data_IF_774102765731
#
_entry.id   IF_774102765731
#
_cell.length_a   1.000
_cell.length_b   1.000
_cell.length_c   1.000
_cell.angle_alpha   90.00
_cell.angle_beta   90.00
_cell.angle_gamma   90.00
#
_symmetry.space_group_name_H-M   'P 1'
#
loop_
_entity.id
_entity.type
_entity.pdbx_description
1 polymer ?
#
# COMPACT_ATOMS: atom_id res chain seq x y z
N UNK A 1 23.09 -63.67 54.20
CA UNK A 1 23.69 -63.02 54.01
C UNK A 1 22.43 -62.65 52.71
N UNK A 2 22.12 -61.18 53.15
CA UNK A 2 21.76 -59.95 53.94
C UNK A 2 22.16 -58.79 53.16
N UNK A 3 21.18 -58.36 52.25
CA UNK A 3 21.46 -57.10 51.44
C UNK A 3 20.93 -55.64 52.11
N UNK A 4 21.85 -55.11 51.99
CA UNK A 4 22.00 -53.39 52.96
C UNK A 4 20.90 -52.85 51.79
N UNK A 5 20.11 -52.11 52.22
CA UNK A 5 19.03 -51.11 52.19
C UNK A 5 19.78 -49.73 52.53
N UNK A 6 20.06 -48.69 51.31
CA UNK A 6 20.36 -47.51 51.60
C UNK A 6 19.26 -46.44 51.02
N UNK A 7 19.52 -45.74 52.22
CA UNK A 7 18.08 -44.56 51.85
C UNK A 7 17.82 -43.39 51.18
N UNK A 8 16.65 -42.98 51.09
CA UNK A 8 15.51 -42.46 50.68
C UNK A 8 16.56 -40.84 51.12
N UNK A 9 17.03 -40.10 50.40
CA UNK A 9 17.11 -38.67 51.10
C UNK A 9 15.54 -37.97 50.51
N UNK A 10 15.42 -37.43 51.73
CA UNK A 10 14.25 -36.33 51.29
C UNK A 10 14.67 -34.89 50.40
N UNK A 11 13.57 -34.62 49.54
CA UNK A 11 14.23 -33.64 48.82
C UNK A 11 13.56 -32.43 49.35
N UNK A 12 13.79 -31.72 50.12
CA UNK A 12 13.26 -30.48 50.64
C UNK A 12 12.44 -29.63 49.74
N UNK A 13 11.32 -29.43 50.18
CA UNK A 13 10.27 -28.51 49.08
C UNK A 13 10.74 -27.35 49.32
N UNK A 14 11.01 -26.26 48.16
CA UNK A 14 11.29 -24.73 48.25
C UNK A 14 9.70 -24.06 47.80
N UNK A 15 9.09 -23.90 49.19
CA UNK A 15 7.63 -22.77 49.02
C UNK A 15 8.31 -21.65 47.77
N UNK A 16 8.38 -21.94 46.46
CA UNK A 16 7.91 -20.95 45.90
C UNK A 16 6.85 -19.84 45.70
N UNK A 17 6.70 -18.76 46.52
CA UNK A 17 5.54 -17.62 46.62
C UNK A 17 5.18 -17.82 45.34
N UNK A 18 3.77 -17.73 44.85
CA UNK A 18 3.38 -17.54 43.72
C UNK A 18 2.62 -15.88 43.72
N UNK A 19 3.45 -15.46 43.22
CA UNK A 19 2.74 -13.57 43.02
C UNK A 19 2.11 -13.90 41.76
N UNK A 20 1.11 -13.81 41.64
CA UNK A 20 -0.13 -13.64 40.85
C UNK A 20 0.68 -12.47 39.72
N UNK A 21 0.95 -12.63 38.76
CA UNK A 21 1.34 -11.57 37.74
C UNK A 21 0.00 -11.00 36.85
N UNK A 22 -0.65 -9.82 37.89
CA UNK A 22 -1.36 -8.98 37.64
C UNK A 22 -0.81 -8.90 35.91
N UNK A 23 -1.69 -8.93 34.77
CA UNK A 23 -1.30 -8.51 33.72
C UNK A 23 -1.28 -7.36 33.76
N UNK A 24 0.07 -6.67 32.91
CA UNK A 24 -0.30 -4.92 32.89
C UNK A 24 -1.61 -4.63 31.89
N UNK A 25 -2.48 -4.18 32.80
CA UNK A 25 -3.78 -3.39 31.29
C UNK A 25 -2.68 -2.08 30.39
N UNK A 26 -2.56 -2.61 29.17
CA UNK A 26 -2.18 -1.57 28.51
C UNK A 26 -2.61 -0.28 28.66
N UNK A 27 -2.21 0.83 29.06
CA UNK A 27 -2.56 1.33 29.37
C UNK A 27 -3.07 2.81 27.73
N UNK A 28 -4.13 2.75 27.41
CA UNK A 28 -4.86 3.22 26.57
C UNK A 28 -3.87 4.16 26.29
N UNK A 29 -3.36 4.50 24.65
CA UNK A 29 -2.22 5.40 23.95
C UNK A 29 -3.71 6.87 24.10
N UNK A 30 -2.53 7.56 24.75
CA UNK A 30 -3.26 8.82 24.48
C UNK A 30 -3.37 9.13 23.18
N UNK A 31 -4.99 10.09 23.28
CA UNK A 31 -5.36 10.82 21.76
C UNK A 31 -4.04 12.04 20.82
N UNK A 32 -3.76 11.28 19.86
CA UNK A 32 -2.67 12.06 19.68
C UNK A 32 -3.27 13.81 19.39
N UNK A 33 -2.24 14.85 19.14
CA UNK A 33 -2.73 16.46 19.66
C UNK A 33 -3.10 16.68 18.05
N UNK A 34 -2.44 16.07 16.67
CA UNK A 34 -3.22 16.59 15.65
C UNK A 34 -4.03 16.16 15.63
N UNK A 35 -4.87 14.74 15.74
CA UNK A 35 -6.57 14.45 16.20
C UNK A 35 -7.18 15.25 16.70
N UNK A 36 -6.98 15.90 18.12
CA UNK A 36 -7.52 16.61 19.07
C UNK A 36 -8.09 17.83 18.27
N UNK A 37 -7.41 18.42 17.55
CA UNK A 37 -7.27 19.62 16.80
C UNK A 37 -7.91 19.52 15.68
N UNK A 38 -8.05 18.37 14.86
CA UNK A 38 -8.94 18.66 14.17
C UNK A 38 -10.49 18.02 14.84
N UNK A 39 -10.24 17.17 15.38
CA UNK A 39 -11.69 17.38 15.93
C UNK A 39 -12.39 18.47 17.02
N UNK A 40 -11.67 19.32 16.89
CA UNK A 40 -11.98 20.87 17.28
C UNK A 40 -12.65 21.85 15.92
N UNK A 41 -11.91 21.56 15.01
CA UNK A 41 -12.55 22.12 13.83
C UNK A 41 -13.87 21.83 13.02
N UNK A 42 -14.78 22.25 12.67
CA UNK A 42 -15.76 21.86 11.26
C UNK A 42 -14.71 21.98 9.87
N UNK A 43 -14.32 20.99 9.61
CA UNK A 43 -13.89 21.33 8.13
C UNK A 43 -15.03 21.50 7.10
N UNK A 44 -14.67 22.13 5.58
CA UNK A 44 -15.54 22.62 5.30
C UNK A 44 -15.02 22.05 3.51
N UNK A 45 -15.41 20.89 2.59
CA UNK A 45 -15.32 20.63 1.38
C UNK A 45 -15.97 21.59 0.66
N UNK A 46 -15.02 21.87 -0.76
CA UNK A 46 -15.56 23.12 -1.67
C UNK A 46 -16.24 21.97 -2.51
N UNK A 47 -17.60 22.52 -2.84
CA UNK A 47 -18.30 21.50 -4.09
C UNK A 47 -18.44 22.76 -5.31
N UNK A 48 -19.66 22.30 -5.95
CA UNK A 48 -20.66 22.70 -6.93
C UNK A 48 -21.32 22.94 -6.54
N UNK A 49 -21.90 22.61 -5.44
CA UNK A 49 -23.17 23.10 -5.22
C UNK A 49 -22.88 24.02 -3.65
N UNK A 50 -21.69 24.22 -3.63
CA UNK A 50 -21.18 25.59 -2.45
C UNK A 50 -20.08 24.60 -1.14
N UNK A 51 -20.05 24.94 0.16
CA UNK A 51 -19.20 24.44 1.21
C UNK A 51 -20.29 23.44 2.14
N UNK A 52 -19.55 22.20 1.93
CA UNK A 52 -20.63 21.07 2.41
C UNK A 52 -19.58 20.49 3.84
N UNK A 53 -20.16 20.76 4.75
CA UNK A 53 -19.89 20.24 6.70
C UNK A 53 -18.81 18.90 6.26
N UNK A 54 -17.21 19.08 6.63
CA UNK A 54 -16.94 17.45 6.76
C UNK A 54 -16.61 17.55 8.36
N UNK A 55 -16.93 16.20 8.73
CA UNK A 55 -16.96 16.23 10.40
C UNK A 55 -16.01 15.40 10.68
N UNK A 56 -15.63 15.26 11.84
CA UNK A 56 -14.83 13.84 12.74
C UNK A 56 -15.54 13.05 13.65
N UNK A 57 -15.69 12.11 13.58
CA UNK A 57 -16.71 10.89 14.71
C UNK A 57 -15.61 10.14 15.02
N UNK A 58 -15.71 10.20 16.13
CA UNK A 58 -14.93 8.70 17.15
C UNK A 58 -16.00 7.41 16.70
N UNK A 59 -15.48 6.06 16.77
CA UNK A 59 -16.43 4.69 16.36
C UNK A 59 -17.25 4.74 17.81
N UNK A 60 -16.78 5.20 19.18
CA UNK A 60 -17.72 4.82 20.34
C UNK A 60 -18.66 6.04 19.89
N UNK A 61 -18.79 7.05 19.40
CA UNK A 61 -20.32 8.00 18.97
C UNK A 61 -21.12 7.56 18.86
N UNK A 62 -22.36 7.89 18.59
CA UNK A 62 -23.60 8.13 18.07
C UNK A 62 -23.74 8.69 17.11
N UNK A 63 -24.16 7.34 16.21
CA UNK A 63 -24.57 7.68 14.85
C UNK A 63 -25.13 8.30 14.30
N UNK A 64 -25.22 9.52 13.07
CA UNK A 64 -26.33 10.26 12.86
C UNK A 64 -27.66 9.53 12.63
N UNK A 65 -28.43 9.78 12.76
CA UNK A 65 -30.00 9.06 12.62
C UNK A 65 -29.85 9.43 10.56
N UNK A 66 -29.83 8.19 10.39
CA UNK A 66 -30.18 8.11 8.88
C UNK A 66 -28.89 7.73 7.76
N UNK A 67 -28.00 7.83 8.94
CA UNK A 67 -26.74 7.35 8.41
C UNK A 67 -26.06 6.40 8.41
N UNK A 68 -25.23 5.49 7.58
CA UNK A 68 -24.63 4.26 7.53
C UNK A 68 -23.10 4.19 7.70
N UNK A 69 -22.25 3.02 7.97
CA UNK A 69 -20.81 3.19 8.27
C UNK A 69 -20.43 2.64 6.97
N UNK A 70 -19.84 2.93 6.28
CA UNK A 70 -18.95 2.31 4.70
C UNK A 70 -17.22 2.96 5.36
N UNK A 71 -16.84 1.49 5.12
CA UNK A 71 -15.82 0.95 5.75
C UNK A 71 -14.35 1.47 4.58
N UNK A 72 -13.43 1.59 5.08
CA UNK A 72 -12.58 1.68 4.27
C UNK A 72 -11.92 1.22 3.33
N UNK A 73 -11.16 1.32 1.73
CA UNK A 73 -10.66 -0.01 1.22
C UNK A 73 -11.04 -0.20 0.35
N UNK A 74 -12.05 0.32 -0.33
CA UNK A 74 -12.61 0.37 -1.94
C UNK A 74 -12.99 1.72 -2.20
N UNK A 75 -11.73 2.58 -2.77
CA UNK A 75 -11.46 3.73 -3.38
C UNK A 75 -13.02 4.18 -3.82
N UNK A 76 -13.00 3.32 -4.75
CA UNK A 76 -14.62 3.73 -5.39
C UNK A 76 -15.86 3.65 -4.74
N UNK A 77 -16.06 2.93 -3.30
CA UNK A 77 -17.10 3.32 -2.75
C UNK A 77 -16.96 4.44 -2.03
N UNK A 78 -15.98 4.58 -1.28
CA UNK A 78 -15.70 5.88 -0.54
C UNK A 78 -15.87 6.92 -1.33
N UNK A 79 -15.15 7.10 -2.16
CA UNK A 79 -15.07 8.20 -3.05
C UNK A 79 -16.30 8.71 -3.67
N UNK A 80 -16.78 8.07 -4.07
CA UNK A 80 -18.78 7.76 -4.85
C UNK A 80 -19.41 8.35 -3.60
N UNK A 81 -19.58 7.87 -2.53
CA UNK A 81 -20.13 8.35 -1.32
C UNK A 81 -20.15 9.38 -0.98
N UNK A 82 -18.49 9.41 -0.77
CA UNK A 82 -18.59 11.24 -0.09
C UNK A 82 -18.94 12.48 -1.38
N UNK A 83 -18.48 12.13 -2.66
CA UNK A 83 -19.37 12.73 -3.71
C UNK A 83 -20.74 12.97 -4.13
N UNK A 84 -21.22 11.82 -3.93
CA UNK A 84 -23.12 12.21 -3.82
C UNK A 84 -23.74 12.90 -2.47
N UNK A 85 -22.83 12.27 -1.35
CA UNK A 85 -23.22 13.07 -0.13
C UNK A 85 -22.74 14.19 -0.06
N UNK A 86 -22.32 14.64 -0.85
CA UNK A 86 -21.75 16.63 -1.33
C UNK A 86 -22.58 16.85 -2.02
N UNK A 87 -22.93 16.01 -3.19
CA UNK A 87 -23.76 16.68 -4.33
C UNK A 87 -25.47 16.94 -3.48
N UNK A 88 -26.12 16.11 -2.78
CA UNK A 88 -27.00 16.30 -1.47
C UNK A 88 -26.38 17.60 -0.80
N UNK A 89 -25.38 18.06 -0.16
CA UNK A 89 -25.56 19.52 0.49
C UNK A 89 -25.44 18.47 2.25
N UNK A 90 -24.95 17.25 2.00
CA UNK A 90 -25.58 16.44 3.58
C UNK A 90 -24.13 16.62 4.02
N UNK A 91 -23.77 16.73 5.31
CA UNK A 91 -22.49 16.98 5.54
C UNK A 91 -22.03 14.96 5.87
N UNK A 92 -20.48 14.48 5.88
CA UNK A 92 -19.92 13.68 5.81
C UNK A 92 -18.71 13.58 7.02
N UNK A 93 -19.42 12.50 7.64
CA UNK A 93 -18.24 12.17 8.86
C UNK A 93 -17.43 10.81 8.70
N UNK A 94 -15.70 11.57 8.57
CA UNK A 94 -15.21 10.57 8.50
C UNK A 94 -14.57 10.40 10.71
N UNK A 95 -14.50 8.69 10.07
CA UNK A 95 -14.46 7.93 11.36
C UNK A 95 -13.27 7.46 11.63
N UNK A 96 -12.89 7.72 13.00
CA UNK A 96 -11.56 7.31 13.68
C UNK A 96 -11.91 6.28 14.68
N UNK A 97 -11.37 5.30 15.01
CA UNK A 97 -11.03 4.58 16.15
C UNK A 97 -10.94 5.05 17.31
N UNK A 98 -11.50 4.71 18.29
CA UNK A 98 -11.31 5.47 19.55
C UNK A 98 -10.17 5.20 20.59
N UNK A 99 -9.78 3.92 20.27
CA UNK A 99 -8.54 3.30 21.03
C UNK A 99 -6.99 3.01 19.93
N UNK A 100 -7.19 3.34 18.69
CA UNK A 100 -5.66 3.39 17.63
C UNK A 100 -5.71 4.79 17.18
N UNK A 101 -7.07 5.52 17.17
CA UNK A 101 -6.56 6.74 16.21
C UNK A 101 -6.69 6.71 14.81
N UNK A 102 -6.67 5.57 14.55
CA UNK A 102 -6.88 5.56 13.09
C UNK A 102 -8.02 5.99 11.76
N UNK A 103 -7.72 6.21 11.42
CA UNK A 103 -9.49 6.43 10.28
C UNK A 103 -9.60 5.06 10.03
N UNK A 104 -10.74 4.75 10.00
CA UNK A 104 -11.81 3.88 9.78
C UNK A 104 -12.49 3.18 8.80
N UNK A 105 -13.21 4.42 8.36
CA UNK A 105 -14.24 4.84 7.44
C UNK A 105 -14.61 6.53 7.41
N UNK A 106 -16.48 5.92 6.68
CA UNK A 106 -16.83 7.15 6.25
C UNK A 106 -19.02 6.97 7.36
N UNK A 107 -19.19 8.29 7.23
CA UNK A 107 -20.90 7.73 7.87
C UNK A 107 -21.27 8.99 6.59
N UNK A 108 -22.64 7.94 5.78
CA UNK A 108 -22.78 8.82 4.27
C UNK A 108 -24.06 8.13 5.06
N UNK A 109 -25.02 9.07 4.27
CA UNK A 109 -26.76 8.60 3.98
C UNK A 109 -27.06 7.62 3.85
N UNK A 110 -27.52 6.98 4.24
CA UNK A 110 -27.72 5.35 3.86
C UNK A 110 -28.64 5.34 2.54
N UNK A 111 -29.44 6.20 2.04
CA UNK A 111 -29.94 6.19 0.24
C UNK A 111 -28.55 6.37 -0.46
N UNK A 112 -27.47 7.56 -0.16
CA UNK A 112 -26.35 7.24 -0.62
C UNK A 112 -25.67 6.36 -0.63
N UNK A 113 -25.19 5.69 0.46
CA UNK A 113 -24.80 4.05 0.13
C UNK A 113 -25.16 2.78 -0.57
N UNK A 114 -26.90 2.90 -0.33
CA UNK A 114 -27.73 2.02 -1.13
C UNK A 114 -27.50 2.44 -3.09
N UNK A 115 -27.31 3.49 -3.25
CA UNK A 115 -27.41 3.95 -4.59
C UNK A 115 -25.64 3.62 -4.85
N UNK A 116 -24.54 4.02 -4.85
CA UNK A 116 -23.58 3.54 -4.21
C UNK A 116 -22.94 2.01 -5.04
N UNK A 117 -23.68 1.56 -3.79
CA UNK A 117 -23.56 0.18 -4.29
C UNK A 117 -24.58 -0.71 -5.03
N UNK A 118 -25.42 -0.30 -5.72
CA UNK A 118 -26.09 -0.49 -6.74
C UNK A 118 -25.03 -0.29 -8.22
N UNK A 119 -24.58 1.01 -8.87
CA UNK A 119 -23.79 1.60 -9.16
C UNK A 119 -22.79 1.17 -9.55
N UNK A 120 -22.26 0.65 -8.19
CA UNK A 120 -20.51 -0.52 -8.46
C UNK A 120 -21.02 -1.61 -8.81
N UNK A 121 -22.37 -2.23 -8.32
CA UNK A 121 -22.50 -3.75 -8.83
C UNK A 121 -22.63 -3.75 -10.09
N UNK A 122 -23.41 -2.70 -11.23
CA UNK A 122 -23.99 -2.41 -12.43
C UNK A 122 -22.28 -2.19 -12.93
N UNK A 123 -21.33 -1.50 -12.76
CA UNK A 123 -20.24 -0.71 -13.27
C UNK A 123 -19.10 -2.01 -13.29
N UNK A 124 -19.44 -2.95 -12.54
CA UNK A 124 -18.43 -3.10 -11.93
C UNK A 124 -17.22 -3.77 -13.11
N UNK A 125 -17.72 -4.66 -14.03
CA UNK A 125 -17.37 -5.48 -15.23
C UNK A 125 -17.20 -4.26 -16.37
N UNK A 126 -17.55 -3.07 -16.43
CA UNK A 126 -17.46 -2.69 -17.31
C UNK A 126 -15.76 -1.33 -16.77
N UNK A 127 -15.78 -1.55 -15.41
CA UNK A 127 -14.77 -0.64 -15.16
C UNK A 127 -13.15 -1.64 -14.64
N UNK A 128 -13.37 -3.22 -14.59
CA UNK A 128 -12.73 -3.89 -14.82
C UNK A 128 -12.22 -3.85 -16.13
N UNK A 129 -13.12 -3.89 -17.39
CA UNK A 129 -12.41 -4.18 -18.59
C UNK A 129 -11.74 -2.58 -19.32
N UNK A 130 -12.26 -2.06 -18.71
CA UNK A 130 -11.76 -0.15 -19.20
C UNK A 130 -10.53 -0.12 -18.41
N UNK A 131 -10.13 -0.39 -17.57
CA UNK A 131 -9.29 -0.46 -16.41
C UNK A 131 -8.05 -1.83 -17.59
N UNK A 132 -8.38 -3.06 -17.93
CA UNK A 132 -7.93 -3.83 -18.40
C UNK A 132 -6.88 -3.05 -19.62
N UNK A 133 -8.27 -2.60 -20.68
CA UNK A 133 -7.88 -2.01 -21.50
C UNK A 133 -6.76 -0.93 -21.73
N UNK A 134 -6.95 -0.11 -20.58
CA UNK A 134 -5.97 1.18 -20.47
C UNK A 134 -4.81 0.33 -20.08
N UNK A 135 -4.06 -1.03 -19.30
CA UNK A 135 -3.17 -1.18 -18.88
C UNK A 135 -2.97 -2.26 -19.88
N UNK A 136 -3.38 -3.00 -21.27
CA UNK A 136 -2.81 -3.11 -22.20
C UNK A 136 -2.70 -2.10 -23.14
N UNK A 137 -3.30 -1.29 -23.06
CA UNK A 137 -2.77 0.04 -24.41
C UNK A 137 -1.01 0.76 -23.67
N UNK A 138 -1.16 1.16 -22.31
CA UNK A 138 -0.11 1.44 -21.68
C UNK A 138 1.25 0.43 -21.38
N UNK A 139 0.70 -0.93 -21.63
CA UNK A 139 2.06 -1.86 -21.79
C UNK A 139 2.51 -1.87 -23.29
N UNK A 140 1.53 -1.77 -24.60
CA UNK A 140 2.08 -2.14 -25.66
C UNK A 140 2.62 -0.65 -25.99
N UNK A 141 2.46 0.20 -25.49
CA UNK A 141 3.53 2.08 -25.63
C UNK A 141 4.72 1.62 -25.20
N UNK A 142 4.67 1.19 -23.81
CA UNK A 142 6.24 0.94 -23.36
C UNK A 142 6.80 -0.39 -24.35
N UNK A 143 6.09 -1.29 -24.85
CA UNK A 143 7.02 -2.23 -25.71
C UNK A 143 7.60 -1.40 -26.79
N UNK A 144 6.50 -0.67 -27.66
CA UNK A 144 7.24 -0.17 -28.83
C UNK A 144 7.86 1.01 -28.44
N UNK A 145 8.38 1.93 -27.43
CA UNK A 145 8.88 2.87 -27.05
C UNK A 145 10.62 2.00 -27.06
N UNK A 146 10.70 0.68 -26.07
CA UNK A 146 11.90 -0.15 -25.53
C UNK A 146 12.52 -0.81 -26.98
N UNK A 147 11.25 -0.86 -27.88
CA UNK A 147 11.96 -1.37 -29.02
C UNK A 147 12.30 -0.58 -30.00
N UNK A 148 11.74 1.01 -30.30
CA UNK A 148 12.38 2.00 -30.03
C UNK A 148 13.73 2.42 -30.03
N UNK A 149 13.97 2.51 -28.86
CA UNK A 149 15.38 3.03 -27.74
C UNK A 149 16.08 2.01 -27.89
N UNK A 150 15.80 0.38 -28.09
CA UNK A 150 16.80 -0.56 -27.75
C UNK A 150 16.52 -1.67 -28.86
N UNK A 151 16.61 -0.94 -30.14
CA UNK A 151 16.49 -2.22 -31.25
C UNK A 151 17.28 -3.72 -31.01
N UNK A 152 18.55 -3.61 -30.69
CA UNK A 152 19.03 -4.82 -30.37
C UNK A 152 19.31 -5.60 -29.26
N UNK A 153 18.32 -5.27 -28.51
CA UNK A 153 17.81 -6.03 -27.40
C UNK A 153 17.46 -7.41 -27.65
N UNK A 154 17.61 -8.10 -26.84
CA UNK A 154 17.17 -9.72 -26.75
C UNK A 154 15.94 -9.85 -26.60
N UNK A 155 14.83 -10.89 -27.51
CA UNK A 155 13.59 -10.50 -27.09
C UNK A 155 12.99 -11.05 -25.49
N UNK A 156 13.74 -12.27 -25.08
CA UNK A 156 14.01 -12.69 -23.77
C UNK A 156 13.90 -11.54 -22.90
N UNK A 157 15.16 -10.42 -23.13
CA UNK A 157 15.34 -9.69 -22.33
C UNK A 157 14.08 -7.99 -22.28
N UNK A 158 13.63 -7.96 -23.55
CA UNK A 158 12.63 -7.19 -23.57
C UNK A 158 11.42 -7.43 -22.84
N UNK A 159 10.57 -9.01 -23.42
CA UNK A 159 9.88 -9.43 -21.93
C UNK A 159 10.02 -9.59 -20.88
N UNK A 160 10.98 -9.83 -20.31
CA UNK A 160 11.31 -9.86 -18.70
C UNK A 160 11.16 -8.84 -18.47
N UNK A 161 11.71 -7.37 -19.04
CA UNK A 161 11.64 -5.84 -18.50
C UNK A 161 10.44 -4.95 -18.65
N UNK A 162 9.26 -5.90 -20.14
CA UNK A 162 7.86 -5.27 -19.87
C UNK A 162 7.39 -6.23 -18.73
N UNK A 163 7.55 -7.53 -18.17
CA UNK A 163 6.63 -8.17 -17.26
C UNK A 163 7.44 -7.84 -16.02
N UNK A 164 8.23 -7.29 -15.67
CA UNK A 164 8.73 -6.57 -14.64
C UNK A 164 8.48 -5.22 -14.19
N UNK A 165 9.22 -4.40 -14.84
CA UNK A 165 9.29 -2.89 -14.97
C UNK A 165 7.49 -2.14 -15.26
N UNK A 166 7.00 -2.77 -15.77
CA UNK A 166 5.69 -2.15 -16.45
C UNK A 166 4.60 -2.82 -16.20
N UNK A 167 4.88 -3.89 -14.66
CA UNK A 167 3.24 -4.46 -14.82
C UNK A 167 2.33 -3.89 -13.60
N UNK A 168 1.72 -3.42 -14.06
CA UNK A 168 0.62 -2.61 -12.70
C UNK A 168 0.88 -3.17 -11.41
N UNK A 169 0.35 -2.48 -10.46
CA UNK A 169 0.17 -2.32 -9.01
C UNK A 169 2.37 -2.45 -8.52
N UNK A 170 2.97 -2.99 -9.01
CA UNK A 170 4.27 -2.45 -9.01
C UNK A 170 4.86 -2.06 -8.04
N UNK A 171 4.45 -1.05 -8.52
CA UNK A 171 5.51 0.44 -7.46
C UNK A 171 6.60 0.39 -8.47
N UNK A 172 6.95 -0.26 -9.17
CA UNK A 172 8.52 0.29 -10.44
C UNK A 172 8.46 1.14 -11.24
N UNK A 173 9.23 1.30 -11.62
CA UNK A 173 9.82 2.63 -12.23
C UNK A 173 9.32 2.56 -13.58
N UNK A 174 8.77 1.86 -14.43
CA UNK A 174 7.97 1.67 -15.62
C UNK A 174 6.67 1.89 -15.23
N UNK A 175 5.59 2.55 -13.86
CA UNK A 175 4.27 2.82 -13.81
C UNK A 175 4.99 3.80 -12.10
N UNK A 176 6.10 4.37 -12.41
CA UNK A 176 6.02 5.64 -11.28
C UNK A 176 5.56 6.75 -12.00
N UNK A 177 4.67 7.75 -11.34
CA UNK A 177 4.66 9.33 -11.76
C UNK A 177 5.51 9.95 -11.32
N UNK A 178 6.85 9.94 -10.50
CA UNK A 178 7.50 10.61 -10.45
C UNK A 178 8.70 11.17 -11.60
N UNK A 179 8.49 9.99 -12.61
CA UNK A 179 9.56 10.06 -13.67
C UNK A 179 8.69 10.46 -14.84
N UNK A 180 8.67 11.85 -14.99
CA UNK A 180 8.10 12.34 -16.39
C UNK A 180 8.40 12.04 -17.79
N UNK A 181 9.49 11.72 -17.84
CA UNK A 181 9.85 11.01 -18.71
C UNK A 181 9.46 9.73 -19.68
N UNK A 182 8.46 9.08 -20.07
CA UNK A 182 8.25 7.67 -20.96
C UNK A 182 9.77 7.09 -20.93
N UNK A 183 10.60 7.97 -21.81
CA UNK A 183 11.89 7.30 -22.26
C UNK A 183 12.93 7.08 -21.13
N UNK A 184 13.05 8.34 -19.64
CA UNK A 184 13.62 7.66 -18.82
C UNK A 184 13.54 6.76 -18.27
N UNK A 185 11.91 6.20 -18.10
CA UNK A 185 11.53 4.67 -16.92
C UNK A 185 11.77 3.87 -17.75
N UNK A 186 11.84 3.96 -19.58
CA UNK A 186 12.53 2.71 -20.21
C UNK A 186 14.20 2.98 -20.26
N UNK A 187 14.77 3.76 -20.04
CA UNK A 187 16.13 4.02 -19.71
C UNK A 187 16.64 3.01 -18.46
N UNK A 188 15.49 3.72 -17.64
CA UNK A 188 15.91 3.00 -15.94
C UNK A 188 15.40 1.81 -15.54
N UNK A 189 14.65 1.15 -16.86
CA UNK A 189 13.82 -0.32 -16.29
C UNK A 189 15.09 -1.37 -16.94
N UNK A 190 15.74 -0.89 -18.48
CA UNK A 190 16.73 -1.81 -19.14
C UNK A 190 17.73 -2.00 -18.13
N UNK A 191 18.67 -0.51 -17.03
CA UNK A 191 19.45 -0.48 -16.49
C UNK A 191 19.68 -1.40 -15.35
N UNK A 192 18.28 -1.48 -14.74
CA UNK A 192 17.73 -2.05 -13.43
C UNK A 192 17.89 -3.61 -14.05
N UNK A 193 17.07 -4.14 -15.12
CA UNK A 193 17.24 -5.41 -15.43
C UNK A 193 18.33 -5.71 -16.09
N UNK A 194 19.42 -5.18 -16.49
CA UNK A 194 21.29 -5.47 -16.69
C UNK A 194 21.62 -5.95 -15.39
N UNK A 195 21.35 -5.13 -14.91
CA UNK A 195 22.11 -5.17 -13.37
C UNK A 195 22.02 -6.18 -12.50
N UNK A 196 20.58 -6.31 -12.75
CA UNK A 196 19.99 -7.84 -11.95
C UNK A 196 20.10 -9.34 -12.65
N UNK A 197 20.75 -9.19 -13.67
CA UNK A 197 20.05 -10.28 -15.03
C UNK A 197 21.95 -10.63 -15.73
N UNK A 198 22.44 -9.12 -15.95
CA UNK A 198 23.98 -9.59 -16.91
C UNK A 198 24.59 -9.29 -15.65
N UNK A 199 24.88 -8.74 -14.36
CA UNK A 199 26.07 -8.73 -13.97
C UNK A 199 25.74 -9.25 -12.33
N UNK A 200 26.90 -9.56 -11.56
CA UNK A 200 27.25 -9.89 -10.45
C UNK A 200 26.59 -8.71 -9.18
N UNK A 201 25.72 -8.22 -9.48
CA UNK A 201 24.79 -6.66 -8.54
C UNK A 201 24.37 -7.85 -7.81
N UNK A 202 23.68 -8.84 -7.57
CA UNK A 202 22.75 -9.74 -6.71
C UNK A 202 23.52 -10.19 -5.57
N UNK A 203 25.08 -11.32 -6.15
CA UNK A 203 26.54 -11.50 -5.99
C UNK A 203 26.61 -10.57 -4.34
N UNK A 204 27.24 -9.68 -5.18
CA UNK A 204 28.18 -8.52 -4.09
C UNK A 204 26.87 -8.28 -3.11
N UNK A 205 25.69 -8.00 -3.32
CA UNK A 205 25.25 -7.56 -2.14
C UNK A 205 24.91 -8.84 -1.46
N UNK A 206 24.98 -9.92 -1.66
CA UNK A 206 25.15 -11.58 -0.57
C UNK A 206 26.09 -11.32 -0.15
N UNK A 207 27.30 -10.91 -0.40
CA UNK A 207 28.96 -10.89 -0.20
C UNK A 207 28.87 -9.73 0.93
N UNK A 208 28.12 -9.08 1.17
CA UNK A 208 28.24 -7.61 2.02
C UNK A 208 28.22 -6.43 1.40
N UNK A 209 28.83 -6.64 0.10
CA UNK A 209 28.65 -5.15 -0.10
C UNK A 209 27.47 -4.01 -0.14
N UNK A 210 27.72 -3.25 -0.27
CA UNK A 210 26.54 -2.05 0.24
C UNK A 210 26.09 -1.65 -1.47
N UNK A 211 24.50 -1.46 -1.35
CA UNK A 211 24.00 -1.34 -2.89
C UNK A 211 24.50 -0.47 -3.45
N UNK A 212 25.24 0.85 -2.88
CA UNK A 212 26.00 2.26 -3.78
C UNK A 212 27.45 1.16 -4.38
N UNK A 213 28.19 0.64 -3.44
CA UNK A 213 29.49 0.38 -3.99
C UNK A 213 29.03 -0.49 -5.16
N UNK A 214 28.17 -1.60 -5.07
CA UNK A 214 27.76 -2.30 -5.64
C UNK A 214 27.17 -2.32 -7.16
N UNK A 215 26.29 -0.82 -6.84
CA UNK A 215 26.34 0.09 -8.42
C UNK A 215 27.38 0.33 -9.40
N UNK A 216 28.22 1.03 -8.13
CA UNK A 216 29.60 1.67 -8.85
C UNK A 216 30.80 0.72 -9.38
N UNK A 217 30.43 -0.65 -8.91
CA UNK A 217 31.54 -1.42 -9.38
C UNK A 217 30.93 -2.46 -10.49
N UNK A 218 29.80 -2.42 -10.91
CA UNK A 218 29.03 -3.13 -12.30
C UNK A 218 28.92 -1.76 -13.60
N UNK A 219 28.81 -0.25 -12.88
CA UNK A 219 28.39 0.52 -13.65
C UNK A 219 28.40 0.79 -15.60
N UNK A 220 30.05 0.52 -15.21
CA UNK A 220 30.42 0.58 -16.79
C UNK A 220 29.93 -0.57 -17.69
N UNK A 221 29.85 -2.22 -17.12
CA UNK A 221 29.54 -2.96 -17.03
C UNK A 221 27.83 -2.84 -18.21
N UNK A 222 27.00 -2.73 -16.91
CA UNK A 222 25.82 -1.59 -16.92
C UNK A 222 25.67 -0.95 -18.39
N UNK A 223 26.51 0.15 -18.76
CA UNK A 223 26.33 1.47 -19.63
C UNK A 223 27.19 0.70 -20.90
N UNK A 224 28.37 -0.26 -20.88
CA UNK A 224 28.37 -0.79 -22.50
C UNK A 224 27.57 -1.80 -23.07
N UNK A 225 26.82 -2.65 -21.82
CA UNK A 225 25.82 -3.16 -22.65
C UNK A 225 23.93 -2.46 -23.32
N UNK A 226 23.62 -1.88 -22.33
CA UNK A 226 22.83 -0.38 -22.46
C UNK A 226 22.88 0.08 -23.66
N UNK A 227 24.33 0.48 -24.20
CA UNK A 227 24.18 0.87 -25.24
C UNK A 227 24.63 0.53 -26.61
N UNK A 228 25.35 -0.88 -25.93
CA UNK A 228 25.03 -1.85 -27.19
C UNK A 228 23.67 -2.45 -27.63
N UNK A 229 22.64 -2.00 -26.86
CA UNK A 229 21.47 -2.52 -27.61
C UNK A 229 20.66 -1.33 -27.71
N UNK A 230 21.21 -0.24 -28.19
CA UNK A 230 20.80 0.96 -28.19
C UNK A 230 20.93 1.11 -30.04
N UNK A 231 22.10 0.83 -30.27
CA UNK A 231 22.66 1.10 -31.58
C UNK A 231 22.37 -0.07 -32.40
#
# INVERSE_FOLDING_TARGET
MGKPQRQQRQSRAKRGAGGIRKGASKRAKPMPKALKDKLRDISYSKTAHGFVPEDILLDNQPIPPGYVFVPKGNIYITRKCRSQTHDLGSPVYTIYCSTTYKQTGLYVPASVQAAVELESKETSEDRKKAVAQKDARDRQKARELLLKEFPNMPKSDLTAVLNHAFLKGSRRVGRSGKIASEKDKVRLAVEAHIRHVHTEYDDMIRRGLTRERARENIWDEVVILRDSWRK
#
